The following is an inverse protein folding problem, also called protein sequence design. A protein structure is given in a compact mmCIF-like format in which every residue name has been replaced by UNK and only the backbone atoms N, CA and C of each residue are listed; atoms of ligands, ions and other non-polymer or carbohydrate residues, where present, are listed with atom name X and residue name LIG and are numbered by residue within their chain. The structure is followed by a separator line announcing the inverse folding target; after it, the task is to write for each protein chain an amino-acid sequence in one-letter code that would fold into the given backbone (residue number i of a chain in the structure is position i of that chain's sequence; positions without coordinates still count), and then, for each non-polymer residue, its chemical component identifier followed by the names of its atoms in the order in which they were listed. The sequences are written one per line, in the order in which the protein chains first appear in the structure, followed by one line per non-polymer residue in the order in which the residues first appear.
data_IF_885102585201
#
_entry.id   IF_885102585201
#
_cell.length_a   1.000
_cell.length_b   1.000
_cell.length_c   1.000
_cell.angle_alpha   90.00
_cell.angle_beta   90.00
_cell.angle_gamma   90.00
#
_symmetry.space_group_name_H-M   'P 1'
#
loop_
_entity.id
_entity.type
_entity.pdbx_description
1 polymer ?
#
# COMPACT_ATOMS: atom_id res chain seq x y z
N UNK A 1 23.97 -5.66 -16.52
CA UNK A 1 22.67 -4.96 -15.49
C UNK A 1 21.57 -4.40 -16.34
N UNK A 2 20.54 -4.81 -16.29
CA UNK A 2 18.78 -4.15 -16.55
C UNK A 2 19.29 -2.83 -16.07
N UNK A 3 18.59 -1.78 -16.60
CA UNK A 3 18.54 -0.38 -16.23
C UNK A 3 16.91 -0.74 -15.10
N UNK A 4 17.19 -0.50 -14.16
CA UNK A 4 15.71 0.12 -13.52
C UNK A 4 14.75 0.89 -14.32
N UNK A 5 13.44 0.47 -14.34
CA UNK A 5 12.00 0.96 -14.74
C UNK A 5 12.23 2.61 -13.93
N UNK A 6 12.33 2.28 -12.43
CA UNK A 6 12.17 3.36 -11.82
C UNK A 6 13.11 3.79 -11.15
N UNK A 7 13.51 5.45 -11.03
CA UNK A 7 14.90 6.07 -10.78
C UNK A 7 14.89 5.59 -8.70
N UNK A 8 15.99 5.46 -8.28
CA UNK A 8 15.86 4.76 -6.90
C UNK A 8 15.66 5.89 -6.33
N UNK A 9 15.38 7.85 -6.30
CA UNK A 9 15.43 8.45 -5.91
C UNK A 9 13.43 8.48 -5.37
N UNK A 10 13.35 7.91 -6.52
CA UNK A 10 11.67 7.69 -6.39
C UNK A 10 11.02 6.72 -5.66
N UNK A 11 11.43 5.37 -5.65
CA UNK A 11 11.23 4.42 -4.79
C UNK A 11 11.10 4.97 -3.29
N UNK A 12 10.12 4.92 -2.61
CA UNK A 12 9.71 4.04 -1.32
C UNK A 12 9.47 2.94 -1.10
N UNK A 13 10.23 2.12 0.03
CA UNK A 13 10.21 0.80 0.38
C UNK A 13 9.53 1.00 1.80
N UNK A 14 7.62 0.97 2.05
CA UNK A 14 7.74 1.33 3.39
C UNK A 14 7.27 0.31 4.09
N UNK A 15 7.06 0.08 5.70
CA UNK A 15 6.27 -0.90 5.89
C UNK A 15 5.06 -0.34 7.70
N UNK A 16 4.18 -0.83 7.64
CA UNK A 16 3.27 0.10 8.52
C UNK A 16 3.28 -1.18 10.13
N UNK A 17 3.94 -0.62 11.30
CA UNK A 17 3.81 -1.74 12.08
C UNK A 17 2.80 -1.01 12.46
N UNK A 18 2.00 -1.40 13.64
CA UNK A 18 0.40 -0.95 14.69
C UNK A 18 0.39 -1.82 15.82
N UNK A 19 -0.03 -1.83 16.55
CA UNK A 19 -0.51 -2.24 17.61
C UNK A 19 -2.06 -2.73 17.28
N UNK A 20 -2.12 -3.70 17.68
CA UNK A 20 -3.39 -4.26 17.35
C UNK A 20 -5.21 -2.95 17.89
N UNK A 21 -5.78 -3.67 16.84
CA UNK A 21 -6.63 -2.45 16.46
C UNK A 21 -6.57 -0.96 16.12
N UNK A 22 -5.49 -0.36 16.16
CA UNK A 22 -5.01 1.01 15.80
C UNK A 22 -5.22 1.04 14.24
N UNK A 23 -5.77 0.71 13.52
CA UNK A 23 -6.02 0.83 12.33
C UNK A 23 -4.96 0.72 10.87
N UNK A 24 -4.46 -0.41 10.84
CA UNK A 24 -2.97 -0.89 10.06
C UNK A 24 -3.45 -1.25 9.26
N UNK A 25 -4.85 -1.78 8.55
CA UNK A 25 -5.17 -1.81 7.06
C UNK A 25 -5.85 -0.92 6.49
N UNK A 26 -6.79 -0.25 7.66
CA UNK A 26 -7.81 0.99 6.93
C UNK A 26 -6.55 1.91 6.83
N UNK A 27 -5.47 2.20 7.20
CA UNK A 27 -4.29 3.26 6.55
C UNK A 27 -3.55 2.91 5.53
N UNK A 28 -3.55 1.04 5.30
CA UNK A 28 -3.30 0.78 4.16
C UNK A 28 -4.35 1.25 2.70
N UNK A 29 -5.46 1.18 3.01
CA UNK A 29 -6.65 0.60 1.79
C UNK A 29 -6.41 2.11 1.62
N UNK A 30 -6.26 2.88 2.43
CA UNK A 30 -6.26 4.72 1.72
C UNK A 30 -5.18 4.91 0.91
N UNK A 31 -3.66 4.28 1.19
CA UNK A 31 -2.68 4.56 0.46
C UNK A 31 -2.86 3.70 -0.82
N UNK A 32 -3.61 2.84 -0.74
CA UNK A 32 -3.36 2.20 -2.38
C UNK A 32 -4.60 2.86 -3.33
N UNK A 33 -5.92 3.31 -2.41
CA UNK A 33 -7.10 4.20 -3.00
C UNK A 33 -6.57 5.62 -3.34
N UNK A 34 -5.31 6.18 -2.84
CA UNK A 34 -5.27 7.75 -3.41
C UNK A 34 -3.61 7.24 -4.22
N UNK A 35 -3.22 6.28 -4.30
CA UNK A 35 -2.48 5.94 -5.57
C UNK A 35 -3.04 5.31 -6.33
N UNK A 36 -4.31 4.91 -6.32
CA UNK A 36 -4.99 4.45 -7.47
C UNK A 36 -4.32 3.39 -7.87
N UNK A 37 -4.13 2.26 -6.90
CA UNK A 37 -3.79 0.85 -7.03
C UNK A 37 -4.62 0.16 -6.62
N UNK A 38 -5.57 0.59 -5.67
CA UNK A 38 -7.01 -0.38 -5.81
C UNK A 38 -8.33 1.45 -5.74
N UNK A 39 -9.18 0.65 -6.68
CA UNK A 39 -10.58 1.37 -6.87
C UNK A 39 -11.51 1.00 -5.75
N UNK A 40 -11.54 0.45 -5.00
CA UNK A 40 -12.54 0.39 -3.68
C UNK A 40 -11.92 0.05 -2.48
N UNK A 41 -12.49 1.31 -1.37
CA UNK A 41 -12.45 0.91 0.14
C UNK A 41 -12.96 0.04 0.98
N UNK A 42 -12.13 -1.01 1.36
CA UNK A 42 -12.60 -2.28 2.37
C UNK A 42 -12.41 -3.56 1.40
N UNK A 43 -11.84 -3.60 0.12
CA UNK A 43 -11.55 -4.89 -0.13
C UNK A 43 -10.04 -5.21 0.18
N UNK A 44 -9.12 -4.57 1.21
CA UNK A 44 -8.20 -5.19 1.58
C UNK A 44 -8.71 -5.59 3.11
N UNK A 45 -9.22 -5.28 3.96
CA UNK A 45 -9.83 -6.09 5.24
C UNK A 45 -10.70 -7.25 4.44
N UNK A 46 -11.43 -7.50 3.20
CA UNK A 46 -11.67 -8.82 3.10
C UNK A 46 -11.09 -9.87 2.36
N UNK A 47 -9.47 -9.06 2.52
CA UNK A 47 -8.59 -10.43 2.03
C UNK A 47 -8.43 -10.35 0.70
N UNK A 48 -8.96 -9.53 -0.47
CA UNK A 48 -8.86 -9.51 -2.28
C UNK A 48 -7.86 -8.85 -2.63
N UNK A 49 -7.04 -7.79 -1.78
CA UNK A 49 -5.83 -7.07 -2.26
C UNK A 49 -5.10 -7.66 -2.88
N UNK A 50 -4.92 -7.79 -4.17
CA UNK A 50 -4.03 -8.42 -5.13
C UNK A 50 -3.27 -7.38 -5.76
#
# INVERSE_FOLDING_TARGET
MTAREYPLDKVRNIGIMAHIDAGKTTTTERILYYTGKNYKIGEVHEGAAT
#
